data_IF_989951276901
#
_entry.id   IF_989951276901
#
_cell.length_a   1.000
_cell.length_b   1.000
_cell.length_c   1.000
_cell.angle_alpha   90.00
_cell.angle_beta   90.00
_cell.angle_gamma   90.00
#
_symmetry.space_group_name_H-M   'P 1'
#
loop_
_entity.id
_entity.type
_entity.pdbx_description
1 polymer ?
#
# COMPACT_ATOMS: atom_id res chain seq x y z
N UNK A 1 17.28 -46.95 -46.13
CA UNK A 1 16.27 -46.93 -45.15
C UNK A 1 17.11 -45.85 -44.14
N UNK A 2 18.05 -46.83 -43.77
CA UNK A 2 18.68 -46.13 -42.78
C UNK A 2 18.71 -44.19 -42.61
N UNK A 3 19.20 -43.76 -43.76
CA UNK A 3 19.33 -42.40 -43.61
C UNK A 3 18.29 -41.92 -44.03
N UNK A 4 17.15 -41.82 -44.07
CA UNK A 4 15.84 -41.18 -44.11
C UNK A 4 15.71 -41.26 -42.36
N UNK A 5 15.63 -42.30 -41.73
CA UNK A 5 15.54 -42.34 -40.13
C UNK A 5 16.73 -41.71 -39.60
N UNK A 6 17.95 -41.47 -39.63
CA UNK A 6 18.69 -40.84 -39.30
C UNK A 6 17.96 -39.41 -39.34
N UNK A 7 18.05 -38.87 -40.68
CA UNK A 7 17.34 -37.31 -40.71
C UNK A 7 16.10 -36.82 -40.29
N UNK A 8 14.91 -38.00 -39.90
CA UNK A 8 13.92 -37.74 -38.81
C UNK A 8 14.41 -37.38 -37.41
N UNK A 9 15.06 -38.32 -37.37
CA UNK A 9 15.80 -38.55 -35.78
C UNK A 9 16.36 -36.91 -35.15
N UNK A 10 17.40 -36.47 -36.29
CA UNK A 10 18.06 -35.08 -36.23
C UNK A 10 17.30 -34.09 -35.74
N UNK A 11 15.96 -33.94 -36.83
CA UNK A 11 14.74 -33.13 -37.12
C UNK A 11 13.79 -33.02 -35.69
N UNK A 12 13.32 -34.09 -35.58
CA UNK A 12 13.17 -34.60 -33.75
C UNK A 12 13.73 -33.83 -33.09
N UNK A 13 15.15 -34.18 -32.51
CA UNK A 13 16.41 -33.57 -31.50
C UNK A 13 16.17 -32.48 -31.54
N UNK A 14 16.29 -31.75 -33.00
CA UNK A 14 16.47 -30.27 -33.00
C UNK A 14 14.99 -29.37 -32.75
N UNK A 15 14.05 -29.83 -32.86
CA UNK A 15 12.33 -29.48 -32.85
C UNK A 15 12.17 -29.69 -31.27
N UNK A 16 12.74 -30.63 -30.80
CA UNK A 16 12.56 -30.89 -29.25
C UNK A 16 13.56 -30.30 -28.28
N UNK A 17 14.82 -29.90 -29.06
CA UNK A 17 15.88 -28.88 -28.24
C UNK A 17 15.15 -27.60 -28.12
N UNK A 18 14.79 -26.49 -29.56
CA UNK A 18 14.09 -25.53 -29.77
C UNK A 18 13.22 -25.21 -28.91
N UNK A 19 12.08 -26.23 -28.42
CA UNK A 19 11.06 -26.49 -27.50
C UNK A 19 11.48 -26.20 -26.26
N UNK A 20 12.64 -26.75 -25.95
CA UNK A 20 12.88 -26.74 -24.35
C UNK A 20 13.88 -25.40 -24.43
N UNK A 21 14.66 -24.62 -25.12
CA UNK A 21 14.93 -23.44 -25.26
C UNK A 21 13.40 -22.61 -25.06
N UNK A 22 12.89 -22.90 -25.59
CA UNK A 22 11.24 -21.50 -25.45
C UNK A 22 10.92 -21.61 -23.95
N UNK A 23 10.57 -22.97 -23.94
CA UNK A 23 9.91 -23.38 -22.24
C UNK A 23 10.88 -22.55 -21.27
N UNK A 24 12.46 -23.00 -21.02
CA UNK A 24 13.12 -22.15 -20.74
C UNK A 24 13.51 -21.06 -20.71
N UNK A 25 13.42 -20.24 -21.86
CA UNK A 25 12.86 -18.62 -21.88
C UNK A 25 11.68 -18.34 -21.19
N UNK A 26 10.38 -18.83 -21.38
CA UNK A 26 9.39 -18.37 -21.19
C UNK A 26 9.35 -18.94 -19.59
N UNK A 27 9.64 -19.71 -19.21
CA UNK A 27 9.83 -19.78 -17.39
C UNK A 27 10.57 -18.91 -16.59
N UNK A 28 11.73 -18.49 -17.16
CA UNK A 28 12.57 -17.23 -16.94
C UNK A 28 12.29 -16.36 -17.08
N UNK A 29 11.19 -15.37 -17.76
CA UNK A 29 10.60 -14.56 -18.07
C UNK A 29 9.13 -14.48 -17.04
N UNK A 30 8.67 -15.63 -16.98
CA UNK A 30 7.76 -15.45 -16.02
C UNK A 30 7.97 -15.43 -14.81
N UNK A 31 8.78 -15.86 -14.10
CA UNK A 31 10.06 -16.23 -12.97
C UNK A 31 10.04 -14.61 -12.45
N UNK A 32 10.74 -13.92 -13.55
CA UNK A 32 11.64 -12.18 -13.50
C UNK A 32 10.57 -11.72 -13.54
N UNK A 33 8.94 -11.56 -13.94
CA UNK A 33 8.19 -10.51 -13.98
C UNK A 33 7.36 -11.07 -12.22
N UNK A 34 7.41 -12.55 -11.91
CA UNK A 34 6.42 -12.89 -10.65
C UNK A 34 7.20 -11.99 -9.26
N UNK A 35 8.94 -12.24 -9.91
CA UNK A 35 9.29 -11.27 -8.26
C UNK A 35 9.45 -9.69 -8.64
N UNK A 36 9.43 -9.28 -9.80
CA UNK A 36 8.94 -7.70 -9.90
C UNK A 36 7.78 -7.14 -9.45
N UNK A 37 6.52 -7.99 -9.69
CA UNK A 37 5.58 -8.24 -8.90
C UNK A 37 5.10 -8.11 -7.34
N UNK A 38 5.69 -9.36 -6.77
CA UNK A 38 5.82 -9.66 -5.35
C UNK A 38 6.96 -7.87 -4.87
N UNK A 39 7.88 -7.56 -5.11
CA UNK A 39 8.73 -6.47 -4.94
C UNK A 39 7.50 -5.46 -4.95
N UNK A 40 6.40 -5.22 -6.16
CA UNK A 40 5.47 -3.86 -6.39
C UNK A 40 4.87 -3.46 -5.49
N UNK A 41 4.20 -5.16 -4.63
CA UNK A 41 3.19 -5.45 -3.68
C UNK A 41 3.90 -5.11 -2.65
N UNK A 42 5.03 -5.56 -2.20
CA UNK A 42 5.45 -4.78 -0.86
C UNK A 42 5.99 -3.41 -0.79
N UNK A 43 6.81 -3.08 -1.79
CA UNK A 43 6.80 -1.91 -1.76
C UNK A 43 4.97 -0.55 -1.64
N UNK A 44 4.16 -1.30 -1.94
CA UNK A 44 2.67 -0.73 -1.94
C UNK A 44 2.48 -0.66 -0.50
N UNK A 45 2.63 -1.38 -0.02
CA UNK A 45 2.02 -2.29 1.76
C UNK A 45 3.22 -1.34 2.31
N UNK A 46 4.34 -1.22 2.11
CA UNK A 46 5.55 -0.25 3.19
C UNK A 46 4.81 1.22 2.73
N UNK A 47 4.71 1.79 1.78
CA UNK A 47 4.30 3.15 1.41
C UNK A 47 3.00 3.39 2.21
N UNK A 48 1.99 2.34 1.55
CA UNK A 48 0.71 2.78 2.40
C UNK A 48 0.96 2.64 4.06
N UNK A 49 1.28 1.93 4.83
CA UNK A 49 1.91 2.25 6.28
C UNK A 49 2.41 3.40 6.59
N UNK A 50 3.56 3.50 5.76
CA UNK A 50 3.87 4.91 6.24
C UNK A 50 3.61 6.18 6.10
N UNK A 51 2.35 5.98 5.19
CA UNK A 51 1.21 6.99 4.87
C UNK A 51 0.40 7.49 6.31
N UNK A 52 0.10 6.47 6.34
CA UNK A 52 -1.06 6.37 7.75
C UNK A 52 -0.30 6.48 8.76
N UNK A 53 0.96 5.80 8.80
CA UNK A 53 1.48 6.28 10.36
C UNK A 53 1.87 7.77 10.42
N UNK A 54 2.02 8.40 9.03
CA UNK A 54 2.76 10.09 9.48
C UNK A 54 1.43 10.51 9.29
N UNK A 55 0.07 10.48 8.94
CA UNK A 55 -0.92 11.06 9.47
C UNK A 55 -1.75 10.86 10.92
N UNK A 56 -1.56 9.99 11.51
CA UNK A 56 -1.26 9.53 12.71
C UNK A 56 -0.22 10.27 14.15
N UNK A 57 0.92 10.22 13.37
CA UNK A 57 1.80 11.67 14.03
C UNK A 57 1.65 12.98 13.82
N UNK A 58 1.18 13.28 12.68
CA UNK A 58 0.60 14.63 12.59
C UNK A 58 -0.53 15.11 13.21
N UNK A 59 -1.64 14.18 13.44
CA UNK A 59 -2.52 14.05 14.36
C UNK A 59 -1.79 14.09 15.90
N UNK A 60 -1.60 13.39 16.38
CA UNK A 60 -0.60 13.79 17.54
C UNK A 60 -0.05 15.21 17.89
N UNK A 61 0.56 15.37 16.92
CA UNK A 61 1.38 16.55 16.86
C UNK A 61 0.17 17.82 17.24
N UNK A 62 -0.53 17.82 16.15
CA UNK A 62 -2.13 19.05 16.25
C UNK A 62 -2.32 18.71 17.32
N UNK A 63 -3.02 17.81 17.92
CA UNK A 63 -3.67 17.66 19.34
C UNK A 63 -2.82 18.12 20.19
N UNK A 64 -1.61 18.05 20.79
CA UNK A 64 -0.31 18.18 21.61
C UNK A 64 -0.66 20.11 21.50
N UNK A 65 -0.37 20.76 19.93
CA UNK A 65 -0.68 21.69 19.89
C UNK A 65 -1.54 22.78 20.58
N UNK A 66 -3.26 21.75 19.76
CA UNK A 66 -4.33 22.08 20.47
C UNK A 66 -4.69 22.27 22.13
N UNK A 67 -4.13 21.34 22.46
CA UNK A 67 -3.97 21.25 24.24
C UNK A 67 -3.74 22.47 24.81
N UNK A 68 -2.01 22.63 24.20
CA UNK A 68 -1.29 23.88 24.73
C UNK A 68 -2.42 24.94 24.41
N UNK A 69 -2.87 25.49 23.22
CA UNK A 69 -3.64 26.39 23.31
C UNK A 69 -5.07 26.75 23.70
N UNK A 70 -5.30 25.43 24.33
CA UNK A 70 -6.60 25.17 25.33
C UNK A 70 -6.42 25.94 26.71
N UNK A 71 -5.21 25.23 27.08
CA UNK A 71 -4.53 25.31 28.41
C UNK A 71 -4.45 27.10 28.70
N UNK A 72 -3.56 27.43 27.94
CA UNK A 72 -3.62 28.85 27.73
C UNK A 72 -4.74 29.91 27.64
N UNK A 73 -5.61 29.44 26.88
CA UNK A 73 -6.92 29.96 27.05
C UNK A 73 -7.32 29.83 28.01
N UNK A 74 -7.45 28.94 28.95
CA UNK A 74 -7.93 28.53 30.34
C UNK A 74 -7.13 29.23 31.24
N UNK A 75 -5.63 29.84 31.09
CA UNK A 75 -5.08 30.43 32.22
C UNK A 75 -5.40 32.01 32.10
N UNK A 76 -5.90 32.21 31.04
CA UNK A 76 -6.93 33.95 30.28
C UNK A 76 -7.74 34.66 31.34
N UNK A 77 -8.65 33.48 31.77
CA UNK A 77 -10.12 33.42 32.15
C UNK A 77 -10.12 34.74 33.17
N UNK A 78 -10.36 35.53 33.49
CA UNK A 78 -10.71 36.08 34.68
C UNK A 78 -11.68 35.65 35.99
N UNK A 79 -12.73 34.75 35.45
CA UNK A 79 -13.35 34.03 36.38
C UNK A 79 -14.30 32.93 35.92
N UNK A 80 -14.89 32.63 36.67
CA UNK A 80 -15.90 31.22 36.48
C UNK A 80 -16.31 30.84 35.15
N UNK A 81 -16.96 32.05 34.92
CA UNK A 81 -17.72 32.18 33.89
C UNK A 81 -17.28 31.75 32.40
N UNK A 82 -16.03 32.70 32.70
CA UNK A 82 -14.72 32.86 31.35
C UNK A 82 -14.04 31.86 31.34
N UNK A 83 -14.09 30.76 32.67
CA UNK A 83 -13.31 29.46 32.33
C UNK A 83 -14.18 28.29 31.76
N UNK A 84 -15.31 28.37 32.77
CA UNK A 84 -16.52 27.34 31.67
C UNK A 84 -16.95 27.69 30.22
N UNK A 85 -16.93 29.05 29.84
CA UNK A 85 -16.41 28.85 28.17
C UNK A 85 -15.40 28.93 27.41
N UNK A 86 -14.18 28.96 28.08
CA UNK A 86 -13.08 28.53 27.17
C UNK A 86 -13.02 26.94 27.22
N UNK A 87 -13.07 26.10 28.82
CA UNK A 87 -13.13 24.61 28.83
C UNK A 87 -13.98 24.03 27.73
N UNK A 88 -15.61 24.63 27.62
CA UNK A 88 -16.34 23.78 26.68
C UNK A 88 -16.09 24.19 25.34
N UNK A 89 -15.89 25.49 24.79
CA UNK A 89 -14.98 25.53 23.81
C UNK A 89 -14.59 24.79 23.18
N UNK A 90 -12.79 24.58 23.94
CA UNK A 90 -12.02 23.41 23.86
C UNK A 90 -12.44 22.36 23.56
N UNK A 91 -13.54 21.43 24.75
CA UNK A 91 -14.19 20.13 24.74
C UNK A 91 -14.87 20.06 23.00
N UNK A 92 -15.49 21.18 22.59
CA UNK A 92 -16.38 21.25 20.95
C UNK A 92 -15.02 20.67 20.31
N UNK A 93 -14.35 21.71 20.24
CA UNK A 93 -13.07 21.82 19.04
C UNK A 93 -12.69 20.21 19.19
N UNK A 94 -11.92 20.01 20.26
CA UNK A 94 -11.58 18.82 20.42
C UNK A 94 -12.35 17.47 20.02
N UNK A 95 -13.93 17.41 20.05
CA UNK A 95 -14.83 16.51 19.72
C UNK A 95 -14.76 16.66 17.86
N UNK A 96 -14.79 17.69 17.56
CA UNK A 96 -14.68 17.69 16.32
C UNK A 96 -13.42 17.90 15.30
N UNK A 97 -12.10 18.01 16.31
CA UNK A 97 -10.91 17.29 15.97
C UNK A 97 -10.98 15.79 15.72
N UNK A 98 -11.70 14.92 16.95
CA UNK A 98 -11.47 13.81 16.46
C UNK A 98 -12.44 13.03 15.51
N UNK A 99 -13.48 13.89 15.19
CA UNK A 99 -14.26 13.46 14.54
C UNK A 99 -13.71 13.32 12.86
N UNK A 100 -12.71 14.70 12.63
CA UNK A 100 -12.61 14.62 11.76
C UNK A 100 -10.63 14.26 11.04
N UNK A 101 -10.27 13.91 12.57
CA UNK A 101 -9.04 12.85 12.30
C UNK A 101 -9.23 11.65 11.90
N UNK A 102 -10.38 10.64 12.79
CA UNK A 102 -11.17 9.31 12.75
C UNK A 102 -11.37 9.29 11.17
N UNK A 103 -12.34 10.34 10.22
CA UNK A 103 -12.78 10.25 9.15
C UNK A 103 -11.42 10.13 7.98
N UNK A 104 -10.44 11.26 8.12
CA UNK A 104 -9.41 11.49 7.69
C UNK A 104 -8.47 10.26 7.58
N UNK A 105 -8.06 9.55 8.63
CA UNK A 105 -7.69 8.09 8.83
C UNK A 105 -8.27 6.99 8.44
N UNK A 106 -9.52 6.99 7.90
CA UNK A 106 -10.58 5.71 7.43
C UNK A 106 -10.49 6.10 6.12
N UNK A 107 -10.33 7.37 5.49
CA UNK A 107 -10.36 7.49 3.91
C UNK A 107 -8.76 6.88 3.53
N UNK A 108 -8.01 7.86 4.02
CA UNK A 108 -6.43 7.19 3.82
C UNK A 108 -6.49 5.70 4.07
N UNK A 109 -6.63 4.97 5.21
CA UNK A 109 -6.44 3.61 5.02
C UNK A 109 -7.47 2.70 3.79
N UNK A 110 -8.64 3.33 3.45
CA UNK A 110 -9.04 3.23 2.44
C UNK A 110 -8.54 3.13 1.27
N UNK A 111 -7.60 4.25 0.89
CA UNK A 111 -6.99 4.41 -0.32
C UNK A 111 -6.32 3.59 -0.54
N UNK A 112 -5.14 3.08 0.60
CA UNK A 112 -4.14 2.54 0.91
C UNK A 112 -4.30 0.93 0.34
N UNK A 113 -5.69 0.78 1.12
CA UNK A 113 -5.79 -0.65 1.59
C UNK A 113 -6.39 -1.22 -0.10
N UNK A 114 -7.18 -0.22 -1.28
CA UNK A 114 -7.27 -0.16 -2.75
C UNK A 114 -5.85 -0.20 -3.54
N UNK A 115 -4.84 0.64 -3.20
CA UNK A 115 -3.84 1.06 -4.13
C UNK A 115 -3.15 -0.58 -4.02
N UNK A 116 -2.97 -1.24 -2.38
CA UNK A 116 -2.22 -2.21 -2.18
C UNK A 116 -2.84 -3.43 -2.56
N UNK A 117 -4.64 -3.75 -2.57
CA UNK A 117 -5.23 -4.44 -3.29
C UNK A 117 -5.16 -4.39 -5.07
N UNK A 118 -4.75 -3.45 -5.70
CA UNK A 118 -4.74 -3.23 -7.32
C UNK A 118 -3.33 -3.28 -7.40
N UNK A 119 -2.06 -3.57 -6.79
CA UNK A 119 -1.21 -3.95 -6.69
C UNK A 119 -0.95 -5.42 -6.60
N UNK A 120 -1.49 -6.16 -5.28
CA UNK A 120 -1.78 -7.80 -5.54
C UNK A 120 -2.72 -8.29 -6.83
N UNK A 121 -3.63 -7.68 -7.28
CA UNK A 121 -4.57 -8.18 -8.05
C UNK A 121 -3.62 -8.23 -9.33
N UNK A 122 -2.36 -6.77 -9.86
CA UNK A 122 -1.66 -6.79 -10.90
C UNK A 122 -0.43 -7.88 -10.73
N UNK A 123 0.41 -8.21 -9.97
CA UNK A 123 0.75 -9.47 -9.28
C UNK A 123 0.01 -10.82 -9.66
N UNK A 124 -1.39 -10.89 -8.98
CA UNK A 124 -1.67 -12.50 -9.30
C UNK A 124 -2.17 -12.68 -10.87
N UNK A 125 -2.76 -11.64 -11.70
CA UNK A 125 -2.84 -11.48 -13.37
C UNK A 125 -1.73 -11.53 -13.97
N UNK A 126 -0.51 -11.02 -13.56
CA UNK A 126 0.62 -10.96 -14.55
C UNK A 126 1.26 -12.68 -14.11
N UNK A 127 0.95 -13.00 -13.04
CA UNK A 127 1.15 -14.53 -12.94
C UNK A 127 0.32 -15.84 -13.77
N UNK A 128 -0.87 -15.14 -14.03
CA UNK A 128 -2.21 -16.20 -14.97
C UNK A 128 -2.04 -16.14 -16.16
N UNK A 129 -1.55 -14.85 -16.96
CA UNK A 129 -1.25 -14.46 -18.19
C UNK A 129 -0.27 -15.24 -18.99
N UNK A 130 0.30 -16.39 -18.54
CA UNK A 130 1.57 -16.85 -18.01
C UNK A 130 1.33 -18.49 -18.43
N UNK A 131 0.17 -19.21 -17.76
CA UNK A 131 -0.10 -20.42 -18.21
C UNK A 131 -1.04 -20.84 -19.18
#
# INVERSE_FOLDING_TARGET
MTKQTTDSMKAAATDAFAKSQEFATKSLSSSEKMFDSVIEYNAAIFKGTEIVGKKAYDNYVSNVAASFEGLKALNKANDVAEFYKAATSNMVSASERLSEQSKNIAELSGKVLKETSEAARLAYTKNISVS
#
